data_IF_997811836469
#
_entry.id   IF_997811836469
#
_cell.length_a   1.000
_cell.length_b   1.000
_cell.length_c   1.000
_cell.angle_alpha   90.00
_cell.angle_beta   90.00
_cell.angle_gamma   90.00
#
_symmetry.space_group_name_H-M   'P 1'
#
loop_
_entity.id
_entity.type
_entity.pdbx_description
1 polymer ?
#
# COMPACT_ATOMS: atom_id res chain seq x y z
N UNK A 1 17.85 -13.50 -20.07
CA UNK A 1 16.92 -13.17 -19.10
C UNK A 1 17.21 -13.70 -18.01
N UNK A 2 17.33 -15.13 -17.04
CA UNK A 2 17.65 -15.24 -15.65
C UNK A 2 18.73 -14.45 -14.93
N UNK A 3 20.03 -14.34 -15.89
CA UNK A 3 21.07 -13.68 -15.43
C UNK A 3 20.80 -12.33 -14.96
N UNK A 4 19.95 -11.68 -15.68
CA UNK A 4 19.57 -10.61 -15.90
C UNK A 4 19.22 -9.97 -14.76
N UNK A 5 17.86 -10.77 -14.52
CA UNK A 5 16.75 -11.26 -13.51
C UNK A 5 17.28 -11.27 -11.87
N UNK A 6 18.36 -12.26 -12.03
CA UNK A 6 19.20 -12.40 -10.40
C UNK A 6 20.15 -10.93 -10.31
N UNK A 7 20.52 -10.52 -11.30
CA UNK A 7 20.97 -8.90 -11.25
C UNK A 7 20.45 -7.85 -10.67
N UNK A 8 19.01 -7.83 -11.40
CA UNK A 8 17.91 -6.77 -10.91
C UNK A 8 17.45 -7.14 -9.50
N UNK A 9 17.48 -8.76 -8.68
CA UNK A 9 17.00 -8.64 -7.58
C UNK A 9 18.49 -8.04 -6.44
N UNK A 10 19.36 -8.48 -6.96
CA UNK A 10 20.57 -8.21 -6.16
C UNK A 10 21.04 -7.10 -5.82
N UNK A 11 20.97 -5.79 -6.64
CA UNK A 11 21.06 -4.15 -6.76
C UNK A 11 20.29 -4.11 -5.32
N UNK A 12 18.93 -3.97 -5.43
CA UNK A 12 17.96 -3.65 -4.77
C UNK A 12 17.45 -4.47 -3.45
N UNK A 13 18.69 -5.48 -3.01
CA UNK A 13 17.95 -6.33 -2.00
C UNK A 13 18.25 -5.77 -1.19
N UNK A 14 18.91 -4.73 -0.05
CA UNK A 14 19.28 -4.05 1.19
C UNK A 14 17.55 -3.28 0.99
N UNK A 15 17.48 -2.30 -0.21
CA UNK A 15 16.26 -1.82 -0.14
C UNK A 15 14.89 -2.60 -0.22
N UNK A 16 14.40 -3.40 -0.52
CA UNK A 16 13.79 -4.59 -0.64
C UNK A 16 13.71 -4.82 1.03
N UNK A 17 14.60 -5.56 1.19
CA UNK A 17 14.84 -5.69 3.42
C UNK A 17 14.31 -4.78 4.31
N UNK A 18 14.83 -3.36 3.69
CA UNK A 18 14.59 -2.23 4.60
C UNK A 18 12.69 -2.16 4.86
N UNK A 19 12.33 -2.23 3.45
CA UNK A 19 10.42 -2.11 3.19
C UNK A 19 10.05 -3.05 4.12
N UNK A 20 10.48 -4.28 4.12
CA UNK A 20 10.31 -5.29 4.50
C UNK A 20 10.16 -5.39 6.29
N UNK A 21 11.35 -5.29 6.73
CA UNK A 21 11.33 -4.98 7.91
C UNK A 21 10.90 -3.82 8.57
N UNK A 22 10.90 -2.36 8.03
CA UNK A 22 10.47 -1.55 8.36
C UNK A 22 9.11 -1.16 8.51
N UNK A 23 8.48 -1.63 7.50
CA UNK A 23 6.68 -1.40 7.19
C UNK A 23 6.39 -2.79 8.19
N UNK A 24 6.92 -3.66 8.07
CA UNK A 24 6.20 -4.96 9.04
C UNK A 24 6.14 -4.48 10.56
N UNK A 25 7.42 -3.75 11.09
CA UNK A 25 7.84 -3.54 12.85
C UNK A 25 6.59 -2.53 12.72
N UNK A 26 6.54 -1.47 11.85
CA UNK A 26 5.24 -0.58 12.02
C UNK A 26 4.18 -1.39 12.00
N UNK A 27 3.68 -2.20 11.32
CA UNK A 27 2.41 -2.60 11.71
C UNK A 27 1.93 -3.88 13.16
N UNK A 28 3.44 -3.65 13.28
CA UNK A 28 3.14 -4.78 14.57
C UNK A 28 2.66 -3.96 16.41
N UNK A 29 2.43 -2.44 15.88
CA UNK A 29 2.04 -1.52 16.71
C UNK A 29 0.70 -1.75 17.67
N UNK A 30 -0.55 -1.64 16.73
CA UNK A 30 -1.76 -2.42 16.73
C UNK A 30 -1.97 -3.60 17.89
N UNK A 31 -1.56 -5.10 17.20
CA UNK A 31 -1.65 -6.03 17.57
C UNK A 31 -1.22 -6.46 18.76
N UNK A 32 0.44 -5.42 19.02
CA UNK A 32 1.23 -5.11 20.44
C UNK A 32 0.34 -4.59 21.51
N UNK A 33 -0.50 -3.17 20.95
CA UNK A 33 -1.13 -2.38 21.67
C UNK A 33 -2.70 -3.60 22.35
N UNK A 34 -3.25 -4.00 21.75
CA UNK A 34 -3.95 -4.83 21.73
C UNK A 34 -3.56 -6.26 22.79
N UNK A 35 -2.42 -6.90 22.66
CA UNK A 35 -1.70 -7.19 23.85
C UNK A 35 -2.12 -6.86 25.13
N UNK A 36 -2.61 -5.73 25.64
CA UNK A 36 -2.01 -5.46 26.67
C UNK A 36 -3.05 -4.69 26.86
N UNK A 37 -4.38 -5.12 27.68
CA UNK A 37 -5.75 -4.54 28.63
C UNK A 37 -5.90 -3.31 28.81
N UNK A 38 -4.71 -2.95 29.52
CA UNK A 38 -4.14 -1.32 29.99
C UNK A 38 -4.58 -0.28 28.94
N UNK A 39 -3.01 -0.85 27.61
CA UNK A 39 -2.86 0.04 26.77
C UNK A 39 -3.71 -0.03 25.41
N UNK A 40 -4.83 -1.35 25.35
CA UNK A 40 -6.08 -1.67 24.75
C UNK A 40 -6.88 -0.39 25.11
N UNK A 41 -7.39 -0.30 26.09
CA UNK A 41 -8.42 0.59 26.54
C UNK A 41 -7.78 2.27 26.53
N UNK A 42 -6.35 2.54 26.94
CA UNK A 42 -6.03 3.45 26.82
C UNK A 42 -6.17 4.30 25.21
N UNK A 43 -5.93 3.13 24.33
CA UNK A 43 -5.61 3.65 22.83
C UNK A 43 -7.12 4.15 22.41
N UNK A 44 -8.27 3.15 22.38
CA UNK A 44 -10.06 2.97 22.40
C UNK A 44 -10.58 4.38 22.96
N UNK A 45 -10.46 4.62 24.43
CA UNK A 45 -10.29 5.79 25.08
C UNK A 45 -9.81 7.16 24.11
N UNK A 46 -9.01 7.04 24.52
CA UNK A 46 -8.46 8.30 23.77
C UNK A 46 -8.93 8.37 21.85
N UNK A 47 -8.83 7.59 21.03
CA UNK A 47 -9.37 7.23 20.04
C UNK A 47 -11.10 8.19 20.44
N UNK A 48 -11.65 7.46 20.77
CA UNK A 48 -13.11 7.71 21.03
C UNK A 48 -13.28 9.18 21.41
N UNK A 49 -12.41 9.97 22.28
CA UNK A 49 -12.49 11.48 22.95
C UNK A 49 -11.57 12.07 21.97
N UNK A 50 -11.01 11.77 20.97
CA UNK A 50 -10.29 12.53 19.81
C UNK A 50 -11.71 13.00 18.53
N UNK A 51 -12.19 11.47 18.36
CA UNK A 51 -13.55 11.64 17.16
C UNK A 51 -14.78 12.10 17.55
N UNK A 52 -14.79 12.17 18.89
CA UNK A 52 -16.28 12.68 19.77
C UNK A 52 -17.15 13.43 18.80
N UNK A 53 -16.39 14.29 18.27
CA UNK A 53 -17.11 15.80 17.64
C UNK A 53 -17.46 14.92 16.19
N UNK A 54 -16.84 14.01 15.85
CA UNK A 54 -16.84 13.64 14.09
C UNK A 54 -17.91 12.16 14.28
N UNK A 55 -18.02 11.89 15.12
CA UNK A 55 -19.38 10.52 14.48
C UNK A 55 -20.78 11.33 14.05
N UNK A 56 -20.74 12.43 14.94
CA UNK A 56 -22.58 13.39 13.73
C UNK A 56 -22.45 13.81 12.50
N UNK A 57 -21.04 13.58 12.08
CA UNK A 57 -20.77 14.45 11.10
C UNK A 57 -20.52 12.85 10.10
N UNK A 58 -21.20 12.93 8.85
CA UNK A 58 -20.52 11.91 7.57
C UNK A 58 -19.71 12.31 6.88
N UNK A 59 -19.48 13.11 6.75
CA UNK A 59 -18.42 14.11 5.84
C UNK A 59 -17.36 13.97 6.64
N UNK A 60 -17.03 13.96 7.81
CA UNK A 60 -15.85 14.06 8.59
C UNK A 60 -15.52 12.40 8.78
N UNK A 61 -16.07 11.83 8.77
CA UNK A 61 -16.17 10.32 8.90
C UNK A 61 -16.04 9.44 7.45
N UNK A 62 -16.35 9.67 5.82
CA UNK A 62 -16.10 9.51 5.19
C UNK A 62 -14.40 9.84 4.58
N UNK A 63 -14.25 11.35 4.82
CA UNK A 63 -12.79 11.64 5.00
C UNK A 63 -12.01 10.47 5.75
N UNK A 64 -11.71 10.11 6.84
CA UNK A 64 -11.26 9.36 7.56
C UNK A 64 -11.68 7.80 7.29
N UNK A 65 -12.02 7.57 6.29
CA UNK A 65 -12.52 6.38 5.77
C UNK A 65 -13.21 5.22 6.57
N UNK A 66 -14.09 5.81 7.11
CA UNK A 66 -14.97 5.33 8.57
C UNK A 66 -16.15 4.98 8.44
N UNK A 67 -16.45 3.75 7.50
CA UNK A 67 -18.09 3.38 7.53
C UNK A 67 -18.66 3.02 8.87
N UNK A 68 -18.06 2.20 9.54
CA UNK A 68 -18.98 1.66 11.18
C UNK A 68 -17.99 1.98 11.99
N UNK A 69 -18.62 3.04 12.96
CA UNK A 69 -18.29 4.13 14.13
C UNK A 69 -17.94 2.97 15.12
N UNK A 70 -19.17 1.70 15.20
CA UNK A 70 -18.46 0.63 16.32
C UNK A 70 -17.34 0.22 15.71
N UNK A 71 -17.38 -0.14 14.55
CA UNK A 71 -16.11 -1.31 14.02
C UNK A 71 -14.82 -0.56 14.29
N UNK A 72 -14.59 0.65 14.19
CA UNK A 72 -13.33 1.42 14.21
C UNK A 72 -12.76 1.00 15.20
N UNK A 73 -13.16 0.69 16.57
CA UNK A 73 -12.46 0.49 17.55
C UNK A 73 -12.00 -0.53 17.97
N UNK A 74 -12.13 -1.80 17.17
CA UNK A 74 -11.99 -3.03 17.30
C UNK A 74 -10.42 -3.15 16.23
N UNK A 75 -9.63 -4.00 16.78
CA UNK A 75 -8.66 -4.58 16.44
C UNK A 75 -8.46 -4.42 14.80
N UNK A 76 -10.10 -5.52 14.29
CA UNK A 76 -10.10 -5.40 13.02
C UNK A 76 -9.83 -3.99 12.18
N UNK A 77 -11.11 -3.58 12.83
CA UNK A 77 -11.82 -1.92 12.18
C UNK A 77 -10.32 -0.92 12.19
N UNK A 78 -9.68 -0.79 13.25
CA UNK A 78 -8.05 0.08 13.09
C UNK A 78 -7.20 -0.36 12.33
N UNK A 79 -7.03 -1.82 11.68
CA UNK A 79 -5.99 -2.44 10.82
C UNK A 79 -6.61 -2.48 9.75
N UNK A 80 -7.47 -2.30 9.29
CA UNK A 80 -8.25 -1.59 8.07
C UNK A 80 -8.13 -0.11 7.98
N UNK A 81 -8.64 0.49 8.87
CA UNK A 81 -8.92 2.30 8.57
C UNK A 81 -7.65 2.88 8.53
N UNK A 82 -6.93 2.56 9.66
CA UNK A 82 -5.23 2.95 9.88
C UNK A 82 -4.13 2.67 8.96
N UNK A 83 -4.43 1.66 8.36
CA UNK A 83 -2.56 0.33 7.91
C UNK A 83 -3.78 -0.18 6.43
N UNK A 84 -4.44 -0.62 6.40
CA UNK A 84 -4.62 -1.47 4.95
C UNK A 84 -5.50 -0.19 3.82
N UNK A 85 -6.29 0.60 4.56
CA UNK A 85 -6.89 1.68 3.58
C UNK A 85 -6.09 2.49 2.65
N UNK A 86 -5.73 3.06 4.01
CA UNK A 86 -4.40 4.37 3.80
C UNK A 86 -2.95 3.96 3.17
N UNK A 87 -2.27 3.44 4.40
CA UNK A 87 -0.75 3.34 4.17
C UNK A 87 -0.32 2.47 3.68
N UNK A 88 -0.83 0.96 2.92
CA UNK A 88 -0.76 -0.39 2.87
C UNK A 88 -0.61 0.20 1.12
N UNK A 89 -1.63 1.23 0.09
CA UNK A 89 -1.02 1.46 -0.89
C UNK A 89 -0.16 2.43 -1.18
N UNK A 90 -0.27 3.50 -0.57
CA UNK A 90 0.64 4.65 -0.34
C UNK A 90 2.09 3.83 -0.19
N UNK A 91 2.56 3.48 0.69
CA UNK A 91 3.89 2.97 1.20
C UNK A 91 4.16 1.82 -0.24
N UNK A 92 3.36 0.60 -0.65
CA UNK A 92 3.82 0.05 -1.50
C UNK A 92 3.93 0.97 -2.93
N UNK A 93 3.05 1.79 -3.60
CA UNK A 93 2.97 2.34 -4.52
C UNK A 93 3.96 3.70 -4.15
N UNK A 94 4.41 4.11 -3.16
CA UNK A 94 6.15 4.97 -2.57
C UNK A 94 7.04 3.92 -3.21
N UNK A 95 7.01 3.11 -2.64
CA UNK A 95 8.42 2.28 -2.77
C UNK A 95 8.65 1.30 -4.23
N UNK A 96 7.44 1.10 -4.72
CA UNK A 96 7.24 0.69 -6.10
C UNK A 96 7.99 1.96 -7.56
N UNK A 97 7.21 3.14 -6.98
CA UNK A 97 7.98 4.18 -7.93
C UNK A 97 9.80 4.78 -8.10
N UNK A 98 9.97 4.30 -6.75
CA UNK A 98 11.43 4.15 -6.21
C UNK A 98 12.12 3.79 -6.65
N UNK A 99 11.61 2.36 -6.68
CA UNK A 99 12.54 0.73 -7.25
C UNK A 99 12.66 1.02 -8.83
N UNK A 100 11.81 1.30 -9.73
CA UNK A 100 11.33 1.25 -10.64
C UNK A 100 12.18 2.62 -11.13
N UNK A 101 12.07 3.81 -10.86
CA UNK A 101 12.80 4.89 -11.23
C UNK A 101 14.23 4.80 -10.96
N UNK A 102 14.51 3.95 -9.76
CA UNK A 102 16.00 3.70 -9.56
C UNK A 102 17.08 2.40 -10.52
N UNK A 103 16.02 1.83 -11.20
CA UNK A 103 16.57 0.84 -12.33
C UNK A 103 15.61 1.16 -13.67
N UNK A 104 15.12 2.32 -13.80
CA UNK A 104 14.78 2.80 -15.17
C UNK A 104 14.99 4.20 -14.97
N UNK A 105 13.84 5.11 -15.31
CA UNK A 105 13.97 6.47 -15.43
C UNK A 105 15.34 7.35 -15.02
N UNK A 106 15.50 7.31 -13.60
CA UNK A 106 16.73 7.66 -13.04
C UNK A 106 18.30 7.24 -13.79
N UNK A 107 17.97 5.26 -13.71
CA UNK A 107 19.58 5.19 -14.50
C UNK A 107 19.63 5.76 -16.25
N UNK A 108 18.58 6.23 -16.96
CA UNK A 108 18.82 6.80 -17.99
C UNK A 108 19.01 8.29 -17.89
N UNK A 109 18.55 8.87 -16.91
CA UNK A 109 19.26 10.54 -16.46
C UNK A 109 20.57 10.92 -15.81
N UNK A 110 20.96 9.26 -15.21
CA UNK A 110 22.12 9.08 -14.75
C UNK A 110 23.12 8.61 -15.87
N UNK A 111 23.12 8.23 -16.98
CA UNK A 111 23.68 7.94 -18.42
C UNK A 111 23.89 6.41 -18.05
N UNK A 112 23.68 5.64 -16.92
CA UNK A 112 23.78 4.72 -16.12
C UNK A 112 23.63 3.35 -17.03
N UNK A 113 22.30 3.73 -17.58
CA UNK A 113 21.22 3.07 -18.32
C UNK A 113 21.97 2.59 -19.66
N UNK A 114 23.02 3.28 -20.45
CA UNK A 114 23.77 2.61 -21.33
C UNK A 114 24.86 2.00 -21.35
N UNK A 115 24.88 1.16 -20.19
CA UNK A 115 25.64 -0.47 -19.61
C UNK A 115 24.31 -1.13 -20.00
N UNK A 116 23.15 -1.21 -19.54
CA UNK A 116 22.47 -1.98 -19.57
C UNK A 116 22.17 -2.64 -21.43
N UNK A 117 21.65 -1.12 -21.84
CA UNK A 117 21.77 -0.93 -23.56
C UNK A 117 22.88 -1.46 -24.27
N UNK A 118 24.23 -1.68 -24.14
CA UNK A 118 25.20 -2.76 -24.65
C UNK A 118 25.01 -3.75 -23.96
N UNK A 119 24.28 -4.33 -23.57
CA UNK A 119 24.07 -5.68 -23.30
C UNK A 119 23.47 -6.20 -24.49
N UNK A 120 23.48 -7.85 -24.65
CA UNK A 120 22.78 -8.70 -25.98
C UNK A 120 21.50 -8.76 -25.76
N UNK A 121 20.69 -7.70 -25.29
CA UNK A 121 19.36 -7.74 -25.02
C UNK A 121 18.15 -7.19 -25.66
N UNK A 122 17.10 -7.47 -25.59
CA UNK A 122 16.08 -6.19 -26.75
C UNK A 122 15.86 -5.46 -25.45
N UNK A 123 15.18 -4.27 -25.31
CA UNK A 123 14.26 -3.52 -25.04
C UNK A 123 13.14 -3.59 -24.07
N UNK A 124 12.23 -4.99 -24.85
CA UNK A 124 11.54 -6.04 -24.16
C UNK A 124 11.99 -6.28 -22.97
N UNK A 125 13.13 -7.17 -22.96
CA UNK A 125 13.23 -8.35 -22.01
C UNK A 125 13.45 -7.10 -20.97
N UNK A 126 14.44 -5.95 -21.22
CA UNK A 126 14.90 -5.26 -19.83
C UNK A 126 13.39 -4.57 -18.69
N UNK A 127 12.50 -3.98 -19.72
CA UNK A 127 11.03 -3.95 -19.07
C UNK A 127 10.38 -4.69 -18.22
N UNK A 128 10.60 -6.00 -19.07
CA UNK A 128 9.65 -7.00 -18.89
C UNK A 128 10.24 -7.07 -17.62
N UNK A 129 11.22 -7.66 -17.61
CA UNK A 129 12.33 -7.69 -16.10
C UNK A 129 11.91 -7.20 -14.83
N UNK A 130 11.58 -5.90 -15.23
CA UNK A 130 11.74 -4.73 -13.85
C UNK A 130 10.04 -4.83 -13.85
N UNK A 131 9.52 -5.13 -14.43
CA UNK A 131 7.81 -5.28 -14.17
C UNK A 131 8.26 -6.78 -13.33
N UNK A 132 8.24 -7.74 -13.49
CA UNK A 132 8.36 -8.61 -13.04
C UNK A 132 9.33 -8.83 -11.77
N UNK A 133 10.04 -7.58 -11.45
CA UNK A 133 10.98 -7.54 -10.28
C UNK A 133 10.26 -6.77 -9.47
N UNK A 134 9.06 -5.62 -9.92
CA UNK A 134 7.92 -5.25 -9.43
C UNK A 134 7.02 -5.89 -8.53
N UNK A 135 6.26 -7.23 -9.45
CA UNK A 135 5.58 -7.88 -9.05
C UNK A 135 5.75 -8.65 -7.48
N UNK A 136 7.25 -9.08 -7.79
CA UNK A 136 7.87 -9.89 -6.81
C UNK A 136 7.90 -8.95 -5.63
N UNK A 137 8.64 -8.08 -5.66
CA UNK A 137 8.82 -6.81 -4.54
C UNK A 137 7.35 -7.02 -3.96
N UNK A 138 6.18 -6.31 -4.44
CA UNK A 138 4.87 -5.80 -4.02
C UNK A 138 5.02 -7.55 -3.19
N UNK A 139 5.11 -8.68 -3.84
CA UNK A 139 4.06 -9.88 -3.38
C UNK A 139 5.21 -10.35 -1.66
N UNK A 140 6.06 -10.09 -1.95
CA UNK A 140 7.37 -10.39 -1.18
C UNK A 140 7.14 -9.52 0.21
N UNK A 141 7.28 -8.11 0.12
CA UNK A 141 6.58 -7.19 0.85
C UNK A 141 5.25 -7.13 1.25
N UNK A 142 4.52 -7.58 1.00
CA UNK A 142 3.55 -7.85 1.03
C UNK A 142 3.10 -9.38 2.11
N UNK A 143 3.81 -10.54 1.88
CA UNK A 143 3.97 -11.31 2.65
C UNK A 143 4.25 -11.58 3.82
N UNK A 144 5.71 -10.68 3.97
CA UNK A 144 6.26 -10.22 4.98
C UNK A 144 5.57 -9.31 5.97
N UNK A 145 5.50 -8.45 5.15
CA UNK A 145 4.05 -7.69 6.61
C UNK A 145 2.90 -8.25 7.08
N UNK A 146 2.17 -9.05 6.30
CA UNK A 146 1.10 -9.78 6.93
C UNK A 146 1.31 -10.61 7.96
N UNK A 147 2.83 -11.44 7.92
CA UNK A 147 3.06 -12.30 8.74
C UNK A 147 4.13 -11.81 10.07
N UNK A 148 4.76 -10.66 9.75
CA UNK A 148 5.53 -10.24 11.04
C UNK A 148 4.01 -9.30 11.60
N UNK A 149 3.02 -8.77 10.81
CA UNK A 149 1.79 -8.26 11.52
C UNK A 149 1.54 -9.39 12.52
N UNK A 150 0.94 -10.62 11.83
CA UNK A 150 -0.05 -11.62 12.62
C UNK A 150 1.43 -12.49 13.71
N UNK A 151 2.34 -12.11 13.96
CA UNK A 151 3.09 -12.70 15.08
C UNK A 151 2.58 -12.85 16.32
N UNK A 152 2.52 -11.36 17.12
CA UNK A 152 1.70 -11.37 18.37
C UNK A 152 0.01 -11.80 18.17
N UNK A 153 -0.63 -11.82 17.29
CA UNK A 153 -1.80 -12.48 17.07
C UNK A 153 -2.07 -14.16 17.43
N UNK A 154 -0.78 -14.60 16.60
CA UNK A 154 -0.86 -16.16 16.97
C UNK A 154 0.17 -16.20 18.09
N UNK A 155 0.19 -15.35 18.99
CA UNK A 155 1.59 -16.50 19.79
C UNK A 155 1.24 -15.78 21.66
N UNK A 156 0.17 -14.39 20.92
CA UNK A 156 0.19 -13.54 22.44
C UNK A 156 -2.44 -14.30 22.77
N UNK A 157 -2.28 -13.73 24.06
CA UNK A 157 -3.74 -14.05 24.07
C UNK A 157 -3.92 -12.13 23.78
N UNK A 158 -4.69 -12.22 23.02
CA UNK A 158 -5.25 -11.01 22.92
C UNK A 158 -6.60 -10.89 22.68
N UNK A 159 -7.27 -9.86 23.37
CA UNK A 159 -9.02 -9.02 23.52
C UNK A 159 -9.28 -10.14 21.93
N UNK A 160 -8.93 -9.49 21.28
CA UNK A 160 -9.39 -9.69 19.84
C UNK A 160 -8.50 -10.49 18.70
N UNK A 161 -8.98 -11.30 18.10
CA UNK A 161 -8.42 -12.05 16.88
C UNK A 161 -8.93 -11.78 15.92
N UNK A 162 -7.67 -11.97 14.77
CA UNK A 162 -7.99 -11.65 12.96
C UNK A 162 -8.15 -13.19 12.62
N UNK A 163 -8.35 -13.03 11.48
CA UNK A 163 -7.96 -14.36 10.51
C UNK A 163 -7.07 -13.84 9.65
N UNK A 164 -6.28 -14.92 9.03
CA UNK A 164 -4.75 -14.76 8.39
C UNK A 164 -5.25 -15.06 7.56
N UNK A 165 -6.57 -15.68 6.83
CA UNK A 165 -6.36 -15.36 5.29
C UNK A 165 -7.29 -14.02 4.88
N UNK A 166 -8.33 -14.19 5.43
CA UNK A 166 -9.14 -12.55 5.00
C UNK A 166 -8.03 -11.35 4.99
N UNK A 167 -7.35 -11.12 6.20
CA UNK A 167 -6.21 -10.05 6.57
C UNK A 167 -5.33 -10.33 5.66
N UNK A 168 -4.71 -11.34 4.88
CA UNK A 168 -3.55 -11.82 3.48
C UNK A 168 -4.22 -11.25 2.59
N UNK A 169 -5.63 -11.47 2.63
CA UNK A 169 -6.41 -10.99 0.97
C UNK A 169 -6.11 -9.70 1.01
N UNK A 170 -6.84 -9.04 2.06
CA UNK A 170 -7.11 -7.28 2.29
C UNK A 170 -5.65 -6.98 2.06
N UNK A 171 -4.40 -7.06 2.47
CA UNK A 171 -3.21 -6.76 2.43
C UNK A 171 -2.76 -6.90 1.19
N UNK A 172 -3.07 -8.27 0.09
CA UNK A 172 -2.66 -8.46 -1.00
C UNK A 172 -3.22 -7.62 -1.92
N UNK A 173 -4.22 -7.30 -1.75
CA UNK A 173 -5.22 -6.22 -2.82
C UNK A 173 -4.82 -4.71 -2.54
N UNK A 174 -4.84 -4.52 -1.49
CA UNK A 174 -4.01 -3.02 -1.07
C UNK A 174 -2.60 -2.89 -1.58
N UNK A 175 -1.72 -4.00 -1.30
CA UNK A 175 -0.69 -3.63 -2.26
C UNK A 175 -0.47 -3.98 -4.15
N UNK A 176 -1.32 -4.34 -4.38
CA UNK A 176 -1.54 -4.49 -6.01
C UNK A 176 -1.72 -3.11 -6.19
N UNK A 177 -2.84 -2.50 -5.63
CA UNK A 177 -3.92 -1.32 -5.95
C UNK A 177 -2.01 0.06 -6.03
N UNK A 178 -1.02 -0.39 -5.14
CA UNK A 178 -0.01 0.62 -4.96
C UNK A 178 1.00 0.22 -5.92
N UNK A 179 1.42 -0.92 -6.17
CA UNK A 179 1.87 -1.31 -7.20
C UNK A 179 1.28 -0.91 -8.81
N UNK A 180 0.08 -1.08 -9.20
CA UNK A 180 -0.39 -0.33 -10.06
C UNK A 180 0.00 1.00 -9.93
N UNK A 181 -0.14 1.56 -9.41
CA UNK A 181 0.26 3.50 -9.23
C UNK A 181 1.35 3.49 -9.65
N UNK A 182 2.47 2.65 -9.11
CA UNK A 182 3.55 2.52 -9.46
C UNK A 182 4.24 2.35 -10.72
N UNK A 183 3.88 1.68 -11.39
CA UNK A 183 3.75 1.28 -12.48
C UNK A 183 2.99 2.03 -13.48
N UNK A 184 2.02 2.46 -13.20
CA UNK A 184 1.80 3.84 -14.26
C UNK A 184 2.17 4.62 -13.86
N UNK A 185 3.07 4.75 -13.33
CA UNK A 185 4.21 6.57 -13.02
C UNK A 185 5.30 6.13 -13.66
N UNK A 186 5.77 4.85 -13.58
CA UNK A 186 6.95 4.27 -13.93
C UNK A 186 6.36 4.47 -15.68
N UNK A 187 5.62 4.04 -16.07
CA UNK A 187 5.27 4.29 -17.47
C UNK A 187 5.48 5.49 -18.12
N UNK A 188 5.26 6.15 -17.32
CA UNK A 188 5.08 7.97 -18.09
C UNK A 188 6.83 8.58 -18.10
N UNK A 189 7.22 7.33 -16.30
CA UNK A 189 8.48 7.69 -16.55
C UNK A 189 9.71 7.81 -17.88
N UNK A 190 9.67 6.25 -18.17
CA UNK A 190 9.93 6.00 -19.16
C UNK A 190 9.93 5.93 -20.42
N UNK A 191 8.51 6.68 -20.82
CA UNK A 191 8.20 7.43 -22.04
C UNK A 191 8.81 9.06 -22.09
N UNK A 192 8.68 9.88 -20.88
CA UNK A 192 9.29 10.59 -21.26
C UNK A 192 10.84 11.37 -20.74
N UNK A 193 11.54 10.18 -20.06
CA UNK A 193 12.76 9.53 -20.00
C UNK A 193 13.37 10.62 -18.66
N UNK A 194 12.30 10.58 -17.53
CA UNK A 194 12.57 11.78 -16.48
C UNK A 194 11.67 11.05 -15.48
N UNK A 195 12.85 11.01 -14.30
CA UNK A 195 11.95 10.51 -13.12
C UNK A 195 11.26 11.55 -12.07
N UNK A 196 11.24 12.49 -12.28
CA UNK A 196 10.27 13.57 -12.19
C UNK A 196 8.70 13.31 -12.30
N UNK A 197 9.00 13.05 -13.82
CA UNK A 197 7.29 12.42 -14.62
C UNK A 197 6.81 11.48 -13.69
N UNK A 198 7.69 10.53 -13.62
CA UNK A 198 7.16 9.16 -12.96
C UNK A 198 6.71 9.60 -11.49
N UNK A 199 7.16 10.37 -10.63
CA UNK A 199 6.65 10.79 -9.14
C UNK A 199 5.36 11.67 -9.76
N UNK A 200 5.54 12.63 -10.55
CA UNK A 200 4.21 13.53 -10.58
C UNK A 200 3.02 12.97 -10.94
N UNK A 201 3.03 12.17 -11.79
CA UNK A 201 2.42 11.12 -12.09
C UNK A 201 1.44 9.93 -11.22
N UNK A 202 2.50 8.86 -10.88
CA UNK A 202 2.39 8.34 -10.36
C UNK A 202 2.02 8.16 -8.49
N UNK A 203 2.92 9.50 -8.17
CA UNK A 203 1.98 10.20 -6.67
C UNK A 203 1.08 10.82 -6.72
N UNK A 204 0.52 11.77 -8.14
CA UNK A 204 -0.61 12.50 -8.08
C UNK A 204 -1.43 11.64 -8.15
N UNK A 205 -1.92 10.46 -9.06
CA UNK A 205 -2.72 9.73 -8.95
C UNK A 205 -3.00 8.75 -7.83
N UNK A 206 -1.82 8.50 -6.87
CA UNK A 206 -2.61 8.39 -5.64
C UNK A 206 -2.88 8.85 -4.30
N UNK A 207 -2.37 10.40 -4.77
CA UNK A 207 -3.09 11.33 -4.14
C UNK A 207 -5.02 11.35 -4.34
N UNK A 208 -5.14 12.00 -5.87
CA UNK A 208 -6.24 12.07 -6.12
C UNK A 208 -7.26 11.15 -6.27
N UNK A 209 -6.68 9.25 -5.59
CA UNK A 209 -6.97 8.14 -5.32
C UNK A 209 -7.60 8.60 -3.84
N UNK A 210 -6.85 9.08 -3.20
CA UNK A 210 -6.99 8.96 -1.31
C UNK A 210 -7.87 9.87 -1.24
N UNK A 211 -8.07 10.79 -1.98
CA UNK A 211 -8.84 12.38 -1.74
C UNK A 211 -10.52 11.70 -2.43
N UNK A 212 -10.54 11.14 -3.69
CA UNK A 212 -11.56 10.71 -4.21
C UNK A 212 -12.21 9.80 -3.36
N UNK A 213 -12.00 8.63 -2.48
CA UNK A 213 -12.44 7.74 -2.06
C UNK A 213 -12.81 8.23 -0.54
N UNK A 214 -11.80 9.23 0.12
CA UNK A 214 -12.30 9.62 1.03
C UNK A 214 -13.45 11.11 0.93
N UNK A 215 -13.29 11.33 -0.34
CA UNK A 215 -14.80 12.62 -0.46
C UNK A 215 -16.12 11.76 -0.82
N UNK A 216 -15.46 10.02 -1.20
CA UNK A 216 -17.01 9.87 -1.94
C UNK A 216 -18.18 9.38 -1.60
N UNK A 217 -18.58 9.70 0.12
CA UNK A 217 -19.84 9.93 0.57
C UNK A 217 -20.18 11.49 0.85
N UNK A 218 -19.35 12.90 0.10
CA UNK A 218 -19.96 13.96 0.27
C UNK A 218 -20.57 14.58 -1.15
N UNK A 219 -20.52 13.63 -2.19
CA UNK A 219 -20.94 14.59 -3.58
C UNK A 219 -20.93 12.98 -4.60
N UNK A 220 -22.22 13.07 -5.46
CA UNK A 220 -22.48 11.93 -6.02
C UNK A 220 -21.12 12.29 -7.33
N UNK A 221 -20.39 13.11 -7.60
CA UNK A 221 -19.46 13.13 -8.58
C UNK A 221 -17.93 12.18 -7.94
N UNK A 222 -18.29 12.30 -6.49
CA UNK A 222 -16.57 11.86 -6.19
C UNK A 222 -17.08 9.99 -6.38
N UNK A 223 -18.42 10.19 -5.75
CA UNK A 223 -18.77 8.85 -5.35
C UNK A 223 -18.65 7.80 -7.28
N UNK A 224 -19.19 8.77 -8.19
CA UNK A 224 -19.30 8.08 -9.44
C UNK A 224 -17.51 7.40 -10.14
N UNK A 225 -16.34 8.60 -8.92
CA UNK A 225 -15.12 8.71 -9.39
C UNK A 225 -14.25 7.43 -8.48
N UNK A 226 -15.01 7.32 -7.32
CA UNK A 226 -14.98 6.20 -6.68
C UNK A 226 -15.23 4.77 -7.06
N UNK A 227 -16.28 4.68 -7.62
CA UNK A 227 -16.86 3.79 -8.57
C UNK A 227 -15.73 3.35 -9.34
N UNK A 228 -15.42 3.89 -10.15
CA UNK A 228 -14.22 3.69 -10.69
C UNK A 228 -12.73 3.65 -10.62
N UNK A 229 -12.57 3.36 -9.28
CA UNK A 229 -11.34 3.52 -8.93
C UNK A 229 -11.17 2.47 -8.71
N UNK A 230 -9.09 2.26 -8.72
CA UNK A 230 -8.80 1.21 -8.45
C UNK A 230 -8.83 0.30 -6.86
N UNK A 231 -9.00 1.42 -6.04
CA UNK A 231 -9.12 1.02 -4.54
C UNK A 231 -10.52 -0.15 -4.15
N UNK A 232 -11.42 0.84 -5.19
CA UNK A 232 -12.71 0.24 -4.86
C UNK A 232 -12.87 -1.11 -5.97
N UNK A 233 -12.44 -1.51 -6.55
CA UNK A 233 -12.31 -2.82 -7.27
C UNK A 233 -11.67 -3.47 -6.92
N UNK A 234 -10.89 -3.26 -5.74
CA UNK A 234 -9.87 -4.03 -4.60
C UNK A 234 -10.63 -4.57 -3.71
N UNK A 235 -11.62 -3.78 -2.99
CA UNK A 235 -12.81 -4.36 -1.86
C UNK A 235 -13.90 -4.28 -2.47
N UNK A 236 -13.92 -5.97 -2.45
CA UNK A 236 -15.03 -6.45 -3.06
C UNK A 236 -15.99 -7.08 -1.89
N UNK A 237 -16.15 -6.63 -0.27
CA UNK A 237 -16.59 -6.61 1.02
C UNK A 237 -17.36 -5.58 1.34
N UNK A 238 -17.75 -4.72 0.68
CA UNK A 238 -19.06 -3.92 1.02
C UNK A 238 -20.19 -4.51 1.46
N UNK A 239 -21.02 -4.76 2.47
CA UNK A 239 -22.08 -5.46 2.03
C UNK A 239 -22.98 -3.81 1.57
N UNK A 240 -23.87 -4.47 0.66
CA UNK A 240 -24.54 -3.37 0.21
C UNK A 240 -25.57 -3.40 1.44
N UNK A 241 -25.76 -1.87 1.77
CA UNK A 241 -26.75 -2.17 2.59
C UNK A 241 -27.96 -2.23 2.34
N UNK A 242 -28.57 -2.76 2.39
CA UNK A 242 -30.13 -3.00 1.76
C UNK A 242 -31.15 -2.35 2.87
#
# INVERSE_FOLDING_TARGET
MLNYLKYMIRVPRKFILNWAISGGVYLLILPLAFANSSVESLLIDTQREAFRGMSENDTAMSLLGISDWDNVFTLEGMVTTYFLVPFVPLLIGTATIILLNKLGSKAEEDGTFEFVASLPMTRSTVYLSQAIITVLFGLFVTFAWTNIMFIPIATMELSQTLDYGPLMKATLQAALAGVSFGALGFALGAFTGKSSMAWAFGGGLMAFEYLTNSLSGTNDFFQWVDDLSLIHISEPTRPSSI
#
